data_IF_386257841357
#
_entry.id   IF_386257841357
#
_cell.length_a   1.000
_cell.length_b   1.000
_cell.length_c   1.000
_cell.angle_alpha   90.00
_cell.angle_beta   90.00
_cell.angle_gamma   90.00
#
_symmetry.space_group_name_H-M   'P 1'
#
loop_
_entity.id
_entity.type
_entity.pdbx_description
1 polymer ?
#
# COMPACT_ATOMS: atom_id res chain seq x y z
N UNK A 1 5.79 6.23 22.14
CA UNK A 1 7.17 7.68 21.76
C UNK A 1 6.22 8.31 20.99
N UNK A 2 5.50 9.18 21.15
CA UNK A 2 4.68 9.89 19.99
C UNK A 2 5.52 10.88 19.75
N UNK A 3 6.10 11.09 18.40
CA UNK A 3 6.84 12.11 17.86
C UNK A 3 6.34 13.32 17.87
N UNK A 4 6.76 14.16 18.20
CA UNK A 4 5.81 15.60 18.47
C UNK A 4 5.42 16.00 16.80
N UNK A 5 4.00 16.11 16.24
CA UNK A 5 3.96 16.59 14.99
C UNK A 5 4.39 17.69 14.67
N UNK A 6 5.00 18.75 15.31
CA UNK A 6 5.20 19.77 14.94
C UNK A 6 7.07 20.35 14.94
N UNK A 7 7.23 18.94 15.86
CA UNK A 7 9.17 19.35 15.14
C UNK A 7 8.89 18.07 14.35
N UNK A 8 7.84 17.08 13.69
CA UNK A 8 8.59 16.43 12.79
C UNK A 8 7.89 17.73 11.25
N UNK A 9 7.20 18.35 11.08
CA UNK A 9 6.78 19.36 10.20
C UNK A 9 7.98 20.07 10.32
N UNK A 10 8.11 20.88 11.37
CA UNK A 10 9.59 21.88 11.14
C UNK A 10 10.90 21.07 10.47
N UNK A 11 10.96 19.55 10.91
CA UNK A 11 11.91 19.09 10.00
C UNK A 11 11.81 18.86 8.43
N UNK A 12 10.61 18.11 8.57
CA UNK A 12 10.28 18.15 7.12
C UNK A 12 10.65 19.60 5.85
N UNK A 13 9.97 20.51 6.80
CA UNK A 13 10.28 22.33 6.03
C UNK A 13 11.31 22.19 5.54
N UNK A 14 12.25 22.56 7.09
CA UNK A 14 13.54 22.19 6.38
C UNK A 14 14.54 21.20 5.68
N UNK A 15 14.19 20.32 5.54
CA UNK A 15 14.43 19.57 4.05
C UNK A 15 13.99 19.82 2.87
N UNK A 16 12.74 20.44 2.90
CA UNK A 16 11.92 21.09 1.89
C UNK A 16 13.00 22.20 0.98
N UNK A 17 13.30 23.38 2.35
CA UNK A 17 14.23 24.68 2.03
C UNK A 17 15.28 24.40 1.27
N UNK A 18 16.25 23.24 1.80
CA UNK A 18 17.04 22.40 1.22
C UNK A 18 17.12 22.25 -0.14
N UNK A 19 15.94 21.31 -0.57
CA UNK A 19 16.09 20.27 -1.51
C UNK A 19 15.63 20.97 -2.88
N UNK A 20 14.35 21.97 -2.82
CA UNK A 20 13.67 22.86 -4.00
C UNK A 20 14.78 23.73 -4.18
N UNK A 21 16.15 24.41 -3.83
CA UNK A 21 17.11 24.66 -4.34
C UNK A 21 17.93 23.69 -5.43
N UNK A 22 18.01 22.59 -4.65
CA UNK A 22 19.06 21.50 -5.13
C UNK A 22 18.44 21.12 -6.58
N UNK A 23 16.71 20.89 -6.65
CA UNK A 23 16.07 20.08 -8.02
C UNK A 23 15.90 21.44 -8.52
N UNK A 24 16.18 22.46 -8.55
CA UNK A 24 16.53 23.33 -9.94
C UNK A 24 17.83 23.54 -10.59
N UNK A 25 18.32 22.67 -9.77
CA UNK A 25 19.75 22.64 -10.64
C UNK A 25 20.21 21.45 -11.73
N UNK A 26 20.62 21.90 -12.96
CA UNK A 26 20.85 20.67 -13.77
C UNK A 26 21.49 19.79 -13.32
N UNK A 27 22.17 19.79 -12.19
CA UNK A 27 22.99 18.26 -11.71
C UNK A 27 21.82 17.44 -10.71
N UNK A 28 20.83 18.20 -10.74
CA UNK A 28 20.18 17.31 -9.78
C UNK A 28 19.63 16.16 -10.62
N UNK A 29 19.75 15.95 -11.76
CA UNK A 29 18.88 14.52 -12.28
C UNK A 29 20.02 13.45 -12.07
N UNK A 30 21.43 13.73 -11.16
CA UNK A 30 22.79 13.16 -11.57
C UNK A 30 22.90 12.49 -10.03
N UNK A 31 22.35 13.37 -9.11
CA UNK A 31 22.62 13.08 -7.69
C UNK A 31 21.74 11.97 -7.07
N UNK A 32 22.36 10.32 -6.85
CA UNK A 32 21.81 10.01 -6.10
C UNK A 32 21.55 9.89 -4.70
N UNK A 33 22.16 10.71 -4.01
CA UNK A 33 21.74 11.35 -2.99
C UNK A 33 20.41 12.22 -2.85
N UNK A 34 20.25 12.97 -3.72
CA UNK A 34 19.19 13.67 -3.91
C UNK A 34 17.96 12.95 -4.27
N UNK A 35 17.66 11.84 -5.28
CA UNK A 35 16.51 11.28 -5.29
C UNK A 35 16.34 9.95 -4.30
N UNK A 36 17.50 9.71 -3.39
CA UNK A 36 17.12 8.70 -1.74
C UNK A 36 16.39 10.03 -1.05
N UNK A 37 16.68 11.26 -1.00
CA UNK A 37 16.25 12.17 -0.05
C UNK A 37 14.83 12.61 -0.29
N UNK A 38 14.69 12.74 -2.09
CA UNK A 38 13.29 12.79 -1.89
C UNK A 38 12.54 11.58 -2.14
N UNK A 39 12.70 10.88 -2.41
CA UNK A 39 11.85 9.40 -1.85
C UNK A 39 11.46 9.12 -0.56
N UNK A 40 12.74 9.55 0.46
CA UNK A 40 12.22 9.53 1.62
C UNK A 40 11.47 10.66 2.34
N UNK A 41 11.59 11.80 1.90
CA UNK A 41 10.91 12.72 2.39
C UNK A 41 9.00 12.64 1.61
N UNK A 42 8.94 12.01 0.47
CA UNK A 42 7.76 11.45 -0.07
C UNK A 42 7.02 10.72 0.82
N UNK A 43 8.08 9.61 1.67
CA UNK A 43 7.06 8.74 3.01
C UNK A 43 6.27 9.26 3.91
N UNK A 44 7.18 10.90 4.10
CA UNK A 44 6.64 11.70 4.86
C UNK A 44 5.07 12.07 4.82
N UNK A 45 4.94 12.21 3.33
CA UNK A 45 3.17 12.82 2.51
C UNK A 45 2.50 11.69 2.81
N UNK A 46 3.10 10.36 2.76
CA UNK A 46 1.88 9.25 2.30
C UNK A 46 1.74 8.87 4.21
N UNK A 47 2.62 9.09 5.11
CA UNK A 47 1.88 8.93 6.73
C UNK A 47 0.89 9.83 7.16
N UNK A 48 1.43 10.96 6.54
CA UNK A 48 0.27 12.24 7.42
C UNK A 48 -0.81 12.96 6.00
N UNK A 49 -1.89 11.86 5.99
CA UNK A 49 -3.41 12.07 5.51
C UNK A 49 -3.69 13.67 5.57
N UNK A 50 -3.35 14.33 6.73
CA UNK A 50 -3.84 15.65 6.87
C UNK A 50 -3.45 16.37 5.73
N UNK A 51 -1.98 16.21 5.11
CA UNK A 51 -1.45 16.92 4.02
C UNK A 51 -1.53 16.54 1.99
N UNK A 52 -2.37 15.25 2.25
CA UNK A 52 -2.60 14.41 1.22
C UNK A 52 -3.98 15.28 0.15
N UNK A 53 -3.16 16.32 -0.21
CA UNK A 53 -3.93 16.65 -1.82
C UNK A 53 -3.13 15.94 -2.94
N UNK A 54 -4.16 15.25 -3.76
CA UNK A 54 -3.55 14.15 -4.79
C UNK A 54 -2.61 14.99 -5.65
N UNK A 55 -2.60 16.51 -5.89
CA UNK A 55 -1.61 17.82 -6.51
C UNK A 55 -0.31 17.74 -5.53
N UNK A 56 -0.17 17.73 -5.01
CA UNK A 56 1.22 17.35 -3.93
C UNK A 56 2.10 16.33 -4.23
N UNK A 57 1.28 14.94 -3.98
CA UNK A 57 1.87 13.47 -4.57
C UNK A 57 2.39 13.74 -5.88
N UNK A 58 1.58 13.99 -6.75
CA UNK A 58 1.95 14.08 -8.12
C UNK A 58 2.71 15.20 -8.39
N UNK A 59 2.97 16.26 -7.37
CA UNK A 59 4.58 16.93 -7.84
C UNK A 59 5.26 16.23 -7.40
N UNK A 60 5.46 15.52 -5.86
CA UNK A 60 6.56 14.53 -5.50
C UNK A 60 7.23 13.49 -6.54
N UNK A 61 6.25 13.22 -7.44
CA UNK A 61 6.52 11.80 -8.65
C UNK A 61 6.89 12.73 -9.85
N UNK A 62 6.64 13.88 -10.27
CA UNK A 62 7.29 14.34 -11.40
C UNK A 62 8.91 15.26 -10.77
N UNK A 63 8.84 15.27 -9.62
CA UNK A 63 10.77 15.99 -9.12
C UNK A 63 10.79 14.43 -9.41
N UNK A 64 10.39 13.36 -8.49
CA UNK A 64 11.46 12.28 -9.03
C UNK A 64 11.75 11.76 -10.44
N UNK A 65 10.59 11.97 -10.88
CA UNK A 65 10.66 11.24 -12.52
C UNK A 65 11.88 12.26 -13.29
N UNK A 66 11.69 13.41 -12.73
CA UNK A 66 12.58 14.87 -13.67
C UNK A 66 14.05 14.24 -12.82
N UNK A 67 13.96 14.26 -11.84
CA UNK A 67 15.37 13.69 -11.30
C UNK A 67 16.11 12.41 -11.98
N UNK A 68 15.11 12.06 -12.61
CA UNK A 68 15.53 9.97 -13.54
C UNK A 68 15.37 9.83 -14.37
N UNK A 69 15.37 11.05 -15.38
CA UNK A 69 15.02 11.13 -16.79
C UNK A 69 16.68 11.36 -17.46
N UNK A 70 17.88 11.48 -16.67
CA UNK A 70 19.43 10.90 -17.42
C UNK A 70 19.59 9.21 -17.13
N UNK A 71 19.81 9.20 -18.74
CA UNK A 71 20.02 7.65 -19.23
C UNK A 71 21.47 7.40 -18.56
N UNK A 72 21.89 7.86 -17.05
CA UNK A 72 23.44 6.97 -16.49
C UNK A 72 22.94 5.99 -16.09
N UNK A 73 24.00 4.88 -16.19
CA UNK A 73 23.78 3.83 -15.20
C UNK A 73 23.16 3.56 -14.05
N UNK A 74 22.42 3.34 -13.70
CA UNK A 74 21.92 2.74 -11.81
C UNK A 74 22.97 2.86 -11.31
N UNK A 75 23.09 3.26 -10.35
CA UNK A 75 24.09 3.00 -8.93
C UNK A 75 23.58 2.16 -7.79
N UNK A 76 23.57 1.39 -7.41
CA UNK A 76 22.95 0.80 -6.42
C UNK A 76 21.91 1.73 -5.18
N UNK A 77 22.55 2.94 -5.03
CA UNK A 77 21.61 3.82 -4.56
C UNK A 77 20.24 3.99 -4.92
N UNK A 78 20.48 4.75 -6.21
CA UNK A 78 19.78 5.08 -7.36
C UNK A 78 19.00 3.75 -7.83
N UNK A 79 18.82 2.86 -7.66
CA UNK A 79 18.13 1.59 -8.03
C UNK A 79 17.30 1.44 -7.06
N UNK A 80 18.08 1.18 -5.74
CA UNK A 80 17.36 1.05 -4.36
C UNK A 80 16.50 2.22 -4.14
N UNK A 81 16.24 3.55 -4.57
CA UNK A 81 15.88 4.80 -4.30
C UNK A 81 14.35 4.54 -5.83
N UNK A 82 14.93 3.97 -6.32
CA UNK A 82 13.75 3.84 -7.63
C UNK A 82 12.60 2.63 -7.58
N UNK A 83 12.75 1.11 -6.88
CA UNK A 83 12.16 0.23 -6.39
C UNK A 83 11.24 0.92 -5.25
N UNK A 84 12.07 1.60 -4.55
CA UNK A 84 10.88 2.19 -3.43
C UNK A 84 9.78 2.86 -3.21
N UNK A 85 10.18 3.71 -4.65
CA UNK A 85 9.14 5.14 -5.31
C UNK A 85 8.41 4.72 -6.24
N UNK A 86 9.06 3.34 -7.26
CA UNK A 86 7.67 2.34 -7.37
C UNK A 86 6.98 1.64 -6.36
N UNK A 87 7.45 1.28 -5.02
CA UNK A 87 6.09 0.69 -4.00
C UNK A 87 5.26 1.56 -3.63
N UNK A 88 5.94 3.18 -3.55
CA UNK A 88 5.17 4.22 -3.24
C UNK A 88 4.08 4.14 -4.26
N UNK A 89 4.70 4.21 -5.16
CA UNK A 89 3.41 4.47 -6.35
C UNK A 89 2.49 3.65 -6.67
N UNK A 90 2.61 2.48 -6.38
CA UNK A 90 1.65 1.23 -6.44
C UNK A 90 0.89 1.54 -5.03
N UNK A 91 1.44 1.54 -4.12
CA UNK A 91 0.09 1.99 -3.16
C UNK A 91 -0.46 3.59 -3.44
N UNK A 92 0.08 4.61 -3.86
CA UNK A 92 -0.89 5.23 -4.51
C UNK A 92 -2.07 5.03 -5.47
N UNK A 93 -1.79 4.20 -5.93
CA UNK A 93 -2.36 4.01 -7.24
C UNK A 93 -3.60 3.09 -6.70
N UNK A 94 -3.65 2.19 -5.72
CA UNK A 94 -4.21 1.47 -5.17
C UNK A 94 -5.27 2.30 -4.25
N UNK A 95 -4.65 3.31 -3.76
CA UNK A 95 -5.85 3.96 -2.73
C UNK A 95 -6.49 4.75 -3.47
N UNK A 96 -6.12 5.81 -4.28
CA UNK A 96 -6.93 6.63 -5.52
C UNK A 96 -7.31 6.12 -7.01
N UNK A 97 -7.25 4.54 -6.78
CA UNK A 97 -8.08 4.01 -7.44
C UNK A 97 -7.19 4.12 -9.22
N UNK A 98 -6.25 4.91 -9.20
CA UNK A 98 -5.81 5.39 -10.87
C UNK A 98 -4.47 4.70 -11.21
N UNK A 99 -4.22 4.94 -12.48
CA UNK A 99 -2.87 4.23 -12.78
C UNK A 99 -2.10 4.38 -12.39
N UNK A 100 -0.78 3.63 -12.41
CA UNK A 100 0.56 3.93 -12.20
C UNK A 100 0.80 4.61 -13.16
N UNK A 101 1.69 6.19 -12.68
CA UNK A 101 2.35 7.10 -13.47
C UNK A 101 3.20 6.47 -14.56
N UNK A 102 3.28 6.69 -15.60
CA UNK A 102 3.65 6.12 -17.25
C UNK A 102 5.16 6.76 -17.41
N UNK A 103 6.02 7.07 -16.44
CA UNK A 103 7.50 7.60 -16.92
C UNK A 103 8.00 6.37 -16.14
N UNK A 104 7.46 5.81 -15.16
CA UNK A 104 8.13 4.51 -14.13
C UNK A 104 8.07 3.47 -15.28
N UNK A 105 7.25 3.00 -16.29
CA UNK A 105 7.52 1.87 -17.52
C UNK A 105 8.81 1.85 -18.10
N UNK A 106 9.70 3.38 -18.31
CA UNK A 106 10.77 3.03 -19.13
C UNK A 106 11.84 2.36 -18.11
N UNK A 107 11.79 2.89 -17.34
CA UNK A 107 13.18 2.29 -16.09
C UNK A 107 12.69 0.88 -15.82
N UNK A 108 11.66 0.54 -15.59
CA UNK A 108 11.12 -0.55 -15.04
C UNK A 108 12.20 -1.75 -15.90
N UNK A 109 11.50 -1.69 -17.18
CA UNK A 109 12.13 -2.10 -18.38
C UNK A 109 13.28 -2.24 -18.81
N UNK A 110 14.21 -0.91 -19.06
CA UNK A 110 15.53 -1.41 -18.61
C UNK A 110 16.10 -1.85 -17.53
N UNK A 111 15.76 -1.84 -16.36
CA UNK A 111 16.52 -2.05 -15.59
C UNK A 111 16.14 -3.80 -15.27
N UNK A 112 14.69 -4.25 -15.69
CA UNK A 112 14.45 -5.84 -15.59
C UNK A 112 15.51 -6.46 -17.16
N UNK A 113 15.55 -5.75 -18.05
CA UNK A 113 16.10 -6.35 -18.97
C UNK A 113 17.91 -6.60 -18.82
N UNK A 114 18.21 -5.83 -18.05
CA UNK A 114 19.73 -5.50 -17.80
C UNK A 114 20.24 -6.81 -16.94
N UNK A 115 19.24 -7.88 -16.55
CA UNK A 115 19.40 -9.40 -16.07
C UNK A 115 20.82 -9.26 -14.64
N UNK A 116 20.85 -8.38 -13.78
CA UNK A 116 22.24 -8.70 -13.11
C UNK A 116 22.38 -9.93 -12.65
N UNK A 117 23.83 -10.43 -13.45
CA UNK A 117 24.42 -11.54 -13.40
C UNK A 117 24.94 -11.97 -12.06
N UNK A 118 24.67 -11.05 -11.24
CA UNK A 118 25.30 -11.00 -9.48
C UNK A 118 24.27 -12.20 -9.07
N UNK A 119 24.71 -12.96 -8.51
CA UNK A 119 24.27 -14.17 -7.39
C UNK A 119 23.56 -13.50 -6.31
N UNK A 120 24.37 -12.50 -5.75
CA UNK A 120 23.70 -11.83 -4.52
C UNK A 120 22.63 -11.04 -4.41
N UNK A 121 22.10 -10.88 -5.32
CA UNK A 121 20.63 -9.80 -5.68
C UNK A 121 19.39 -10.81 -6.60
N UNK A 122 19.45 -11.57 -6.78
CA UNK A 122 18.66 -13.00 -6.77
C UNK A 122 17.40 -12.39 -6.70
N UNK A 123 17.39 -12.79 -5.42
CA UNK A 123 15.91 -12.45 -5.04
C UNK A 123 15.21 -10.96 -4.87
N UNK A 124 16.03 -10.01 -5.07
CA UNK A 124 15.25 -9.06 -5.05
C UNK A 124 15.03 -8.94 -6.66
N UNK A 125 16.11 -9.50 -7.31
CA UNK A 125 15.44 -9.59 -9.20
C UNK A 125 14.05 -10.08 -9.22
N UNK A 126 13.95 -11.24 -8.67
CA UNK A 126 12.34 -11.80 -8.72
C UNK A 126 11.23 -11.09 -8.24
N UNK A 127 11.39 -10.31 -6.81
CA UNK A 127 10.59 -9.61 -6.36
C UNK A 127 10.17 -8.38 -7.22
N UNK A 128 11.34 -7.52 -7.73
CA UNK A 128 10.99 -6.53 -8.80
C UNK A 128 10.53 -7.23 -10.02
N UNK A 129 10.42 -7.87 -10.54
CA UNK A 129 9.91 -8.56 -12.02
C UNK A 129 8.23 -8.79 -11.54
N UNK A 130 8.27 -9.23 -10.13
CA UNK A 130 6.90 -8.85 -9.78
C UNK A 130 6.21 -7.89 -9.64
N UNK A 131 7.36 -7.02 -8.29
CA UNK A 131 6.46 -5.49 -8.61
C UNK A 131 6.08 -4.85 -9.95
N UNK A 132 7.11 -5.13 -10.82
CA UNK A 132 6.93 -4.41 -12.31
C UNK A 132 5.30 -4.85 -12.98
N UNK A 133 4.85 -6.41 -12.81
CA UNK A 133 4.20 -6.64 -12.84
C UNK A 133 2.37 -6.10 -12.64
N UNK A 134 2.49 -6.03 -11.00
CA UNK A 134 1.75 -5.67 -10.25
C UNK A 134 1.63 -3.63 -10.75
N UNK A 135 2.78 -3.12 -11.40
CA UNK A 135 2.38 -1.72 -11.59
C UNK A 135 2.22 -1.82 -13.43
N UNK A 136 2.50 -2.89 -14.02
CA UNK A 136 1.33 -2.86 -15.30
C UNK A 136 0.03 -3.45 -15.19
N UNK A 137 -0.52 -4.04 -14.42
CA UNK A 137 -1.87 -4.43 -13.45
C UNK A 137 -2.63 -3.36 -13.63
N UNK A 138 -2.20 -2.73 -12.62
CA UNK A 138 -2.55 -1.30 -11.98
C UNK A 138 -3.04 -0.54 -12.97
N UNK A 139 -1.93 0.06 -13.93
CA UNK A 139 -2.31 0.72 -14.88
C UNK A 139 -3.05 0.06 -15.98
N UNK A 140 -3.11 -1.03 -16.19
CA UNK A 140 -4.33 -1.66 -17.27
C UNK A 140 -5.72 -1.75 -16.30
N UNK A 141 -5.95 -1.83 -15.39
CA UNK A 141 -7.47 -2.12 -14.45
C UNK A 141 -7.48 -0.33 -13.86
N UNK A 142 -7.11 0.32 -13.97
CA UNK A 142 -7.28 1.54 -13.42
C UNK A 142 -7.43 2.58 -14.64
N UNK A 143 -6.57 2.73 -15.65
CA UNK A 143 -6.33 3.43 -17.02
C UNK A 143 -7.52 3.48 -17.81
N UNK A 144 -7.95 4.95 -18.14
CA UNK A 144 -9.10 5.05 -19.07
C UNK A 144 -9.05 4.54 -20.30
N UNK A 145 -7.85 4.05 -21.48
CA UNK A 145 -7.37 3.93 -22.59
C UNK A 145 -6.04 2.68 -22.47
N UNK A 146 -5.84 1.72 -23.59
CA UNK A 146 -5.05 0.82 -23.38
C UNK A 146 -3.65 1.02 -24.09
N UNK A 147 -3.18 2.42 -23.62
CA UNK A 147 -1.71 2.91 -24.03
C UNK A 147 -0.86 2.84 -23.77
N UNK A 148 -0.50 1.22 -22.44
CA UNK A 148 -0.28 0.43 -22.53
C UNK A 148 0.42 -1.13 -23.38
N UNK A 149 -0.29 -1.11 -24.15
CA UNK A 149 -0.49 -2.06 -25.14
C UNK A 149 -0.57 -3.54 -24.26
N UNK A 150 -0.34 -3.80 -22.76
CA UNK A 150 -0.26 -5.10 -22.70
C UNK A 150 -1.99 -5.29 -22.54
N UNK A 151 -2.43 -6.82 -22.75
CA UNK A 151 -4.17 -6.83 -22.24
C UNK A 151 -4.16 -7.77 -21.37
N UNK A 152 -5.39 -8.13 -20.81
CA UNK A 152 -5.46 -8.95 -19.94
C UNK A 152 -4.50 -9.80 -19.66
N UNK A 153 -5.23 -10.63 -20.65
CA UNK A 153 -4.66 -11.85 -21.16
C UNK A 153 -2.87 -12.19 -20.86
N UNK A 154 -2.79 -11.01 -21.59
CA UNK A 154 -0.72 -11.04 -21.05
C UNK A 154 -0.42 -10.83 -20.12
N UNK A 155 -0.99 -10.02 -18.89
CA UNK A 155 -0.78 -9.53 -17.75
C UNK A 155 -0.91 -11.18 -16.73
N UNK A 156 -1.98 -12.23 -17.03
CA UNK A 156 -2.64 -12.88 -16.77
C UNK A 156 -1.41 -13.99 -16.81
N UNK A 157 -0.90 -14.13 -18.66
CA UNK A 157 0.24 -14.76 -18.27
C UNK A 157 1.81 -14.70 -17.49
N UNK A 158 2.09 -13.09 -17.50
CA UNK A 158 3.28 -13.01 -17.21
C UNK A 158 3.01 -13.71 -15.95
N UNK A 159 2.08 -13.15 -14.97
CA UNK A 159 2.03 -13.16 -13.82
C UNK A 159 1.99 -14.84 -12.95
N UNK A 160 1.34 -15.68 -14.17
CA UNK A 160 1.26 -17.13 -13.95
C UNK A 160 2.95 -17.55 -14.36
N UNK A 161 3.44 -17.17 -15.22
CA UNK A 161 5.07 -17.54 -15.84
C UNK A 161 5.87 -17.28 -14.92
N UNK A 162 6.01 -15.93 -14.09
CA UNK A 162 6.18 -15.54 -12.66
C UNK A 162 6.16 -16.62 -11.25
N UNK A 163 4.80 -17.11 -11.63
CA UNK A 163 4.74 -18.28 -10.09
C UNK A 163 5.40 -19.25 -10.44
N UNK A 164 5.67 -19.56 -11.77
CA UNK A 164 5.99 -21.11 -11.82
C UNK A 164 7.61 -20.83 -12.20
N UNK A 165 8.23 -19.93 -12.30
CA UNK A 165 9.54 -19.65 -12.41
C UNK A 165 10.03 -19.21 -11.00
N UNK A 166 9.41 -18.97 -10.21
CA UNK A 166 10.07 -18.16 -8.92
C UNK A 166 11.05 -19.55 -8.04
N UNK A 167 11.93 -18.66 -7.46
CA UNK A 167 13.43 -19.83 -7.19
C UNK A 167 12.92 -20.58 -6.04
N UNK A 168 13.52 -21.57 -5.17
CA UNK A 168 13.00 -22.07 -4.30
C UNK A 168 13.00 -21.69 -2.73
N UNK A 169 13.99 -20.09 -2.79
CA UNK A 169 14.07 -19.38 -1.67
C UNK A 169 12.71 -18.50 -1.79
N UNK A 170 11.76 -18.61 -2.61
CA UNK A 170 10.03 -18.23 -2.74
C UNK A 170 9.37 -19.38 -1.76
N UNK A 171 9.79 -20.42 -1.96
CA UNK A 171 8.91 -20.74 -1.26
C UNK A 171 9.09 -20.90 0.34
N UNK A 172 8.07 -21.54 1.52
CA UNK A 172 8.30 -20.96 3.00
C UNK A 172 9.27 -22.04 3.28
N UNK A 173 9.92 -21.85 4.36
CA UNK A 173 11.04 -22.39 5.16
C UNK A 173 9.97 -23.08 6.47
N UNK A 174 8.86 -22.57 6.45
CA UNK A 174 8.18 -23.25 7.46
C UNK A 174 6.32 -23.27 7.55
N UNK A 175 5.83 -23.61 7.39
CA UNK A 175 4.11 -23.40 7.47
C UNK A 175 3.61 -24.28 8.61
N UNK A 176 2.82 -23.83 8.91
CA UNK A 176 1.68 -24.36 9.74
C UNK A 176 1.10 -25.31 9.16
N UNK A 177 0.30 -26.59 9.95
CA UNK A 177 0.12 -27.59 8.74
C UNK A 177 -2.07 -27.45 9.03
N UNK A 178 -2.25 -26.35 10.31
CA UNK A 178 -3.55 -26.76 10.31
C UNK A 178 -4.29 -25.51 9.65
N UNK A 179 -4.94 -26.51 8.37
CA UNK A 179 -5.75 -25.63 7.58
C UNK A 179 -6.90 -25.24 8.29
N UNK A 180 -7.29 -25.16 9.56
CA UNK A 180 -8.40 -24.25 10.19
C UNK A 180 -8.08 -22.95 10.38
N UNK A 181 -6.74 -22.51 10.14
CA UNK A 181 -6.73 -20.98 10.61
C UNK A 181 -7.05 -20.21 9.41
N UNK A 182 -7.68 -18.71 9.54
CA UNK A 182 -7.92 -17.94 9.08
C UNK A 182 -6.89 -17.36 8.50
N UNK A 183 -6.27 -16.66 8.60
CA UNK A 183 -4.29 -16.67 8.37
C UNK A 183 -3.66 -17.55 7.99
N UNK A 184 -3.22 -17.95 6.63
CA UNK A 184 -1.85 -18.70 6.57
C UNK A 184 -1.12 -18.30 7.58
N UNK A 185 -0.11 -19.31 8.12
CA UNK A 185 1.37 -19.09 8.68
C UNK A 185 2.52 -19.50 7.98
N UNK A 186 2.91 -18.63 7.44
CA UNK A 186 4.29 -18.88 6.49
C UNK A 186 5.02 -18.18 6.65
N UNK A 187 6.23 -18.89 6.86
CA UNK A 187 7.81 -17.59 7.36
C UNK A 187 8.76 -18.49 6.03
N UNK A 188 9.13 -17.06 5.82
CA UNK A 188 10.08 -17.31 4.44
C UNK A 188 11.43 -16.45 4.52
N UNK A 189 12.58 -16.87 3.97
CA UNK A 189 13.68 -16.67 4.54
C UNK A 189 14.25 -15.01 4.32
N UNK A 190 13.73 -14.59 3.63
CA UNK A 190 14.12 -12.82 2.93
C UNK A 190 12.66 -12.17 2.66
N UNK A 191 12.92 -10.65 3.32
CA UNK A 191 12.08 -9.87 2.91
C UNK A 191 11.58 -9.54 1.53
N UNK A 192 12.72 -9.70 0.76
CA UNK A 192 12.31 -9.89 -0.93
C UNK A 192 11.42 -11.05 -1.22
N UNK A 193 11.57 -12.19 -0.85
CA UNK A 193 10.39 -13.61 -1.15
C UNK A 193 9.27 -12.69 -0.49
N UNK A 194 9.22 -12.33 0.68
CA UNK A 194 7.57 -11.91 1.20
C UNK A 194 7.06 -10.62 -0.23
N UNK A 195 8.19 -9.59 -0.13
CA UNK A 195 7.51 -8.50 -0.58
C UNK A 195 7.41 -8.98 -2.12
N UNK A 196 7.77 -9.98 -2.54
CA UNK A 196 7.47 -10.36 -4.18
C UNK A 196 5.88 -10.99 -4.15
N UNK A 197 5.99 -12.05 -2.82
CA UNK A 197 4.52 -12.79 -2.71
C UNK A 197 3.27 -12.20 -2.62
N UNK A 198 3.39 -10.61 -1.48
CA UNK A 198 2.59 -9.68 -1.64
C UNK A 198 2.58 -8.79 -2.96
N UNK A 199 3.44 -8.65 -3.32
CA UNK A 199 2.60 -7.98 -4.68
C UNK A 199 2.02 -9.08 -6.08
N UNK A 200 2.56 -10.42 -5.93
CA UNK A 200 1.75 -11.14 -6.36
C UNK A 200 0.38 -11.08 -6.53
N UNK A 201 0.22 -11.96 -5.26
CA UNK A 201 -0.67 -11.81 -4.74
C UNK A 201 -2.23 -10.28 -5.07
N UNK A 202 -1.56 -9.19 -4.85
CA UNK A 202 -2.00 -8.07 -5.03
C UNK A 202 -2.36 -7.85 -6.74
N UNK A 203 -1.57 -8.10 -7.15
CA UNK A 203 -1.70 -8.38 -8.73
C UNK A 203 -3.13 -9.27 -9.07
N UNK A 204 -3.09 -10.91 -8.63
CA UNK A 204 -3.85 -11.30 -8.43
C UNK A 204 -5.05 -11.03 -8.29
N UNK A 205 -5.25 -10.18 -6.64
CA UNK A 205 -6.31 -9.57 -6.59
C UNK A 205 -7.45 -8.49 -7.90
N UNK A 206 -6.35 -8.03 -8.19
CA UNK A 206 -6.58 -6.62 -9.31
C UNK A 206 -7.56 -7.68 -10.47
N UNK A 207 -6.48 -8.49 -10.90
CA UNK A 207 -7.23 -9.65 -11.98
C UNK A 207 -8.25 -10.20 -12.19
N UNK A 208 -8.54 -10.55 -10.77
CA UNK A 208 -9.87 -11.40 -10.57
C UNK A 208 -10.89 -10.55 -10.43
N UNK A 209 -10.50 -9.25 -9.93
CA UNK A 209 -11.48 -8.04 -9.64
C UNK A 209 -12.10 -7.49 -11.01
N UNK A 210 -11.08 -7.61 -11.89
CA UNK A 210 -11.37 -6.47 -13.45
C UNK A 210 -11.22 -7.93 -14.17
N UNK A 211 -12.02 -9.19 -14.00
CA UNK A 211 -11.86 -10.11 -15.27
C UNK A 211 -13.24 -10.34 -16.04
N UNK A 212 -12.95 -9.73 -17.51
CA UNK A 212 -13.83 -9.34 -18.40
C UNK A 212 -15.15 -10.37 -18.39
N UNK A 213 -14.48 -11.22 -17.74
CA UNK A 213 -15.76 -12.68 -18.39
C UNK A 213 -16.81 -12.99 -17.01
N UNK A 214 -16.27 -11.98 -15.79
CA UNK A 214 -17.33 -13.02 -14.65
C UNK A 214 -18.43 -11.77 -14.52
N UNK A 215 -20.02 -12.61 -14.49
CA UNK A 215 -20.67 -11.55 -14.24
C UNK A 215 -20.95 -11.37 -13.19
N UNK A 216 -21.57 -9.71 -13.19
CA UNK A 216 -21.60 -9.16 -11.54
C UNK A 216 -22.41 -9.51 -10.30
N UNK A 217 -23.36 -10.71 -10.82
CA UNK A 217 -24.18 -11.42 -10.11
C UNK A 217 -24.12 -12.86 -10.72
N UNK A 218 -24.54 -14.02 -9.36
CA UNK A 218 -24.56 -15.11 -9.74
C UNK A 218 -23.60 -15.83 -8.78
N UNK A 219 -23.79 -17.51 -9.16
CA UNK A 219 -22.85 -18.12 -8.97
C UNK A 219 -21.06 -17.80 -9.13
N UNK A 220 -20.94 -17.34 -10.65
CA UNK A 220 -19.48 -16.76 -10.62
C UNK A 220 -18.97 -15.89 -10.19
N UNK A 221 -19.88 -14.82 -9.80
CA UNK A 221 -19.51 -13.80 -9.09
C UNK A 221 -19.07 -14.15 -7.01
N UNK A 222 -19.71 -14.94 -6.47
CA UNK A 222 -19.97 -15.88 -5.41
C UNK A 222 -18.32 -16.07 -5.37
N UNK A 223 -17.97 -17.26 -6.45
CA UNK A 223 -16.62 -17.76 -6.41
C UNK A 223 -15.62 -16.59 -6.57
N UNK A 224 -15.75 -15.66 -7.22
CA UNK A 224 -14.78 -14.31 -7.43
C UNK A 224 -14.15 -14.17 -5.74
N UNK A 225 -15.50 -13.74 -5.35
CA UNK A 225 -15.45 -13.36 -3.78
C UNK A 225 -14.63 -13.56 -3.25
N UNK A 226 -15.07 -15.27 -3.20
CA UNK A 226 -14.30 -16.17 -1.97
C UNK A 226 -12.83 -16.28 -2.44
N UNK A 227 -12.72 -16.30 -4.02
CA UNK A 227 -10.80 -15.65 -4.28
C UNK A 227 -10.31 -14.96 -4.19
N UNK A 228 -11.34 -13.62 -3.46
CA UNK A 228 -10.47 -12.18 -3.58
C UNK A 228 -10.59 -12.56 -1.88
N UNK A 229 -11.51 -12.93 -1.17
CA UNK A 229 -11.21 -13.44 0.30
C UNK A 229 -9.94 -14.33 0.71
N UNK A 230 -9.85 -15.37 -0.09
CA UNK A 230 -8.73 -16.05 0.00
C UNK A 230 -7.45 -15.22 -0.35
N UNK A 231 -7.19 -14.64 -1.22
CA UNK A 231 -6.37 -13.92 -1.53
C UNK A 231 -5.67 -12.67 -0.42
N UNK A 232 -6.74 -11.80 0.83
CA UNK A 232 -6.74 -11.31 1.14
C UNK A 232 -6.03 -12.11 2.56
N UNK A 233 -6.35 -13.40 2.51
CA UNK A 233 -6.10 -13.88 3.90
C UNK A 233 -4.80 -14.27 3.84
N UNK A 234 -4.02 -14.54 2.65
CA UNK A 234 -2.95 -15.14 2.32
C UNK A 234 -2.07 -13.63 2.41
N UNK A 235 -2.60 -12.62 1.98
CA UNK A 235 -1.39 -11.45 1.78
C UNK A 235 -1.34 -10.88 2.98
N UNK A 236 -2.46 -10.68 4.29
CA UNK A 236 -2.34 -10.79 5.65
C UNK A 236 -1.29 -11.61 6.50
N UNK A 237 -1.63 -12.98 6.42
CA UNK A 237 -0.99 -14.43 6.94
C UNK A 237 0.47 -13.76 6.06
N UNK A 238 0.94 -13.61 5.07
CA UNK A 238 2.19 -13.02 4.88
C UNK A 238 2.84 -11.77 5.92
N UNK A 239 2.50 -10.82 6.12
CA UNK A 239 2.15 -9.67 6.80
C UNK A 239 2.51 -9.92 8.41
N UNK A 240 1.63 -10.70 8.82
CA UNK A 240 1.33 -11.01 10.79
C UNK A 240 2.67 -11.87 10.34
N UNK A 241 2.97 -13.38 10.12
CA UNK A 241 4.42 -14.30 9.88
C UNK A 241 5.32 -14.05 9.72
N UNK A 242 5.32 -12.61 9.14
CA UNK A 242 7.04 -12.43 8.97
C UNK A 242 7.48 -10.70 9.36
N UNK A 243 6.72 -10.62 10.54
CA UNK A 243 6.70 -9.06 11.40
C UNK A 243 8.07 -8.67 10.83
N UNK A 244 9.34 -9.26 10.72
CA UNK A 244 10.20 -8.23 10.57
C UNK A 244 10.15 -7.39 9.37
N UNK A 245 9.30 -7.92 8.29
CA UNK A 245 9.37 -7.31 6.99
C UNK A 245 8.32 -6.19 7.25
N UNK A 246 8.33 -5.02 7.91
CA UNK A 246 7.44 -3.89 8.29
C UNK A 246 6.47 -3.15 6.97
N UNK A 247 6.93 -3.45 5.42
CA UNK A 247 6.38 -3.13 4.83
C UNK A 247 5.40 -3.87 4.02
N UNK A 248 5.36 -5.05 4.61
CA UNK A 248 4.66 -6.73 4.51
C UNK A 248 2.80 -6.14 5.17
N UNK A 249 2.87 -5.25 6.20
CA UNK A 249 2.14 -4.77 6.60
C UNK A 249 1.09 -3.77 5.74
N UNK A 250 1.86 -3.05 5.14
CA UNK A 250 1.14 -1.74 4.27
C UNK A 250 0.64 -2.55 3.42
N UNK A 251 1.19 -3.62 2.43
CA UNK A 251 0.32 -4.58 1.62
C UNK A 251 -0.83 -5.39 2.36
N UNK A 252 -0.78 -5.47 3.29
CA UNK A 252 -1.72 -5.98 4.27
C UNK A 252 -3.46 -4.89 4.26
N UNK A 253 -2.74 -3.82 4.76
CA UNK A 253 -3.96 -3.14 4.64
C UNK A 253 -4.21 -2.52 2.97
N UNK A 254 -3.56 -2.64 2.34
CA UNK A 254 -4.22 -2.48 0.95
C UNK A 254 -5.20 -3.46 0.46
N UNK A 255 -5.00 -4.95 0.90
CA UNK A 255 -5.62 -5.76 0.24
C UNK A 255 -6.60 -5.72 1.39
N UNK A 256 -6.34 -5.35 2.48
CA UNK A 256 -7.89 -5.29 3.45
C UNK A 256 -8.88 -4.36 2.61
N UNK A 257 -8.05 -2.88 2.45
CA UNK A 257 -9.00 -1.95 2.16
C UNK A 257 -10.22 -2.28 0.92
N UNK A 258 -9.05 -3.00 0.07
CA UNK A 258 -9.65 -3.52 -1.18
C UNK A 258 -11.05 -4.30 -1.13
N UNK A 259 -11.17 -5.18 -0.50
CA UNK A 259 -11.71 -6.50 -0.31
C UNK A 259 -11.85 -7.51 1.15
N UNK A 260 -11.93 -6.30 2.20
CA UNK A 260 -11.98 -6.73 3.49
C UNK A 260 -13.73 -6.38 3.76
N UNK A 261 -14.05 -5.60 2.82
CA UNK A 261 -15.90 -5.49 3.27
C UNK A 261 -16.50 -6.66 2.68
N UNK A 262 -16.25 -7.83 2.23
CA UNK A 262 -16.37 -8.91 1.74
C UNK A 262 -16.25 -9.98 3.04
N UNK A 263 -16.08 -9.75 4.04
CA UNK A 263 -16.27 -10.64 4.89
C UNK A 263 -17.34 -10.67 6.05
N UNK A 264 -17.83 -11.36 6.16
CA UNK A 264 -19.31 -11.27 6.97
C UNK A 264 -19.00 -12.38 8.53
N UNK A 265 -17.99 -13.26 8.65
CA UNK A 265 -18.19 -13.80 9.50
C UNK A 265 -17.30 -12.79 10.96
N UNK A 266 -17.93 -12.15 12.10
CA UNK A 266 -17.41 -11.27 13.04
C UNK A 266 -16.09 -11.68 13.82
N UNK A 267 -15.34 -12.63 13.54
CA UNK A 267 -13.77 -13.28 14.12
C UNK A 267 -12.93 -12.78 13.01
N UNK A 268 -13.60 -13.21 12.08
CA UNK A 268 -12.88 -12.92 10.10
C UNK A 268 -11.81 -11.01 10.20
N UNK A 269 -13.65 -10.66 10.53
CA UNK A 269 -13.55 -9.17 10.76
C UNK A 269 -12.83 -8.42 11.77
N UNK A 270 -12.48 -9.01 13.02
CA UNK A 270 -11.95 -8.57 13.92
C UNK A 270 -10.77 -8.45 13.81
N UNK A 271 -9.65 -9.91 13.33
CA UNK A 271 -8.80 -9.87 12.73
C UNK A 271 -7.95 -9.18 12.09
N UNK A 272 -8.82 -9.33 10.79
CA UNK A 272 -8.72 -7.93 9.85
C UNK A 272 -9.00 -6.31 10.17
N UNK A 273 -9.28 -6.46 11.16
CA UNK A 273 -9.21 -4.84 12.04
C UNK A 273 -7.84 -4.46 12.72
N UNK A 274 -7.50 -5.54 13.77
CA UNK A 274 -6.48 -5.56 14.28
C UNK A 274 -5.00 -5.63 13.46
N UNK A 275 -5.09 -6.08 12.58
CA UNK A 275 -3.98 -6.01 11.24
C UNK A 275 -3.83 -4.45 11.20
N UNK A 276 -4.83 -3.64 10.99
CA UNK A 276 -4.95 -2.23 10.67
C UNK A 276 -4.74 -1.27 11.83
N UNK A 277 -5.18 -2.08 13.23
CA UNK A 277 -4.89 -1.14 14.58
C UNK A 277 -3.69 -0.54 15.05
N UNK A 278 -3.01 -2.62 14.49
CA UNK A 278 -1.42 -3.11 14.47
C UNK A 278 -0.57 -2.06 13.79
N UNK A 279 -0.95 -1.83 12.51
CA UNK A 279 -0.02 -1.07 11.59
C UNK A 279 0.09 0.29 12.09
N UNK A 280 -1.19 0.81 11.82
CA UNK A 280 -1.22 2.00 12.68
C UNK A 280 -0.60 2.40 14.22
N UNK A 281 -0.35 1.82 15.11
CA UNK A 281 0.06 1.69 16.43
C UNK A 281 1.57 1.83 16.05
N UNK A 282 1.93 0.60 15.29
CA UNK A 282 3.46 0.17 15.13
C UNK A 282 4.30 1.05 14.22
N UNK A 283 3.56 1.01 13.12
CA UNK A 283 4.60 1.53 12.08
C UNK A 283 3.97 3.46 11.56
N UNK A 284 2.85 3.72 12.59
CA UNK A 284 2.42 5.02 12.67
C UNK A 284 1.45 4.87 10.69
N UNK A 285 1.14 4.09 10.00
CA UNK A 285 0.41 3.97 9.17
C UNK A 285 -1.08 4.86 9.03
N UNK A 286 -1.05 5.28 8.33
CA UNK A 286 -2.76 6.01 8.06
C UNK A 286 -3.65 4.68 7.86
N UNK A 287 -4.46 4.35 8.51
CA UNK A 287 -5.54 2.95 8.36
C UNK A 287 -7.02 3.81 9.26
N UNK A 288 -6.66 4.86 9.30
CA UNK A 288 -8.45 5.20 9.72
C UNK A 288 -9.18 5.00 9.18
N UNK A 289 -9.16 6.09 7.66
CA UNK A 289 -10.21 5.94 6.58
C UNK A 289 -10.19 4.33 6.90
N UNK A 290 -9.49 3.18 5.97
CA UNK A 290 -10.09 2.18 5.74
C UNK A 290 -10.84 1.48 6.87
N UNK A 291 -10.13 1.63 8.22
CA UNK A 291 -10.92 1.31 9.47
C UNK A 291 -12.53 2.08 9.66
N UNK A 292 -13.17 2.85 8.93
CA UNK A 292 -13.85 3.84 9.10
C UNK A 292 -15.06 3.03 8.51
N UNK A 293 -14.47 2.86 7.18
CA UNK A 293 -15.10 2.32 5.96
C UNK A 293 -15.61 1.10 6.23
N UNK A 294 -14.60 0.01 6.82
CA UNK A 294 -15.08 -1.31 7.19
C UNK A 294 -15.82 -1.53 7.88
N UNK A 295 -15.87 -0.68 9.03
CA UNK A 295 -16.87 -0.59 10.19
C UNK A 295 -18.09 -0.20 9.81
N UNK A 296 -18.53 0.79 8.79
CA UNK A 296 -19.92 0.57 8.42
C UNK A 296 -20.19 -0.38 7.41
N UNK A 297 -19.37 -0.68 6.69
CA UNK A 297 -19.39 -2.22 5.22
C UNK A 297 -20.22 -3.32 6.25
N UNK A 298 -19.44 -3.54 8.01
CA UNK A 298 -19.98 -4.75 8.06
C UNK A 298 -20.71 -4.67 9.41
N UNK A 299 -21.43 -3.68 9.52
CA UNK A 299 -22.72 -3.03 10.08
C UNK A 299 -21.93 -2.81 11.90
N UNK A 300 -20.69 -2.66 12.34
CA UNK A 300 -20.18 -2.59 13.75
C UNK A 300 -20.84 -0.82 14.43
N UNK A 301 -22.21 -0.65 13.52
CA UNK A 301 -22.24 0.84 14.26
C UNK A 301 -23.25 0.77 15.67
N UNK A 302 -23.60 -0.38 15.91
CA UNK A 302 -24.67 -0.62 16.79
C UNK A 302 -23.53 -1.22 18.27
N UNK A 303 -22.19 -1.27 18.50
CA UNK A 303 -21.57 -1.14 19.26
C UNK A 303 -20.57 -0.17 19.71
N UNK A 304 -21.43 1.07 19.26
CA UNK A 304 -20.41 2.51 20.46
C UNK A 304 -21.82 2.45 21.15
N UNK A 305 -21.35 2.23 22.69
CA UNK A 305 -22.34 3.13 23.62
C UNK A 305 -22.73 4.32 23.20
N UNK A 306 -23.85 5.44 22.52
CA UNK A 306 -24.54 6.19 22.21
C UNK A 306 -23.76 7.22 23.67
N UNK A 307 -23.24 8.47 23.42
CA UNK A 307 -23.15 9.32 24.46
C UNK A 307 -24.82 9.31 25.12
N UNK A 308 -24.83 9.40 26.18
CA UNK A 308 -26.16 9.60 26.97
C UNK A 308 -26.57 10.75 26.50
N UNK A 309 -27.71 10.76 25.86
CA UNK A 309 -28.34 12.03 25.41
C UNK A 309 -29.02 12.61 26.05
N UNK A 310 -28.20 13.91 26.66
CA UNK A 310 -28.42 14.77 27.57
C UNK A 310 -29.39 15.77 26.88
N UNK A 311 -31.20 15.60 27.31
CA UNK A 311 -31.63 16.95 26.23
C UNK A 311 -31.22 18.04 26.55
N UNK A 312 -31.00 18.93 24.95
CA UNK A 312 -30.80 20.45 25.73
C UNK A 312 -31.49 21.05 26.54
N UNK A 313 -32.89 20.13 26.66
CA UNK A 313 -33.70 20.96 27.97
C UNK A 313 -32.56 21.09 29.16
N UNK A 314 -31.82 19.86 29.40
CA UNK A 314 -31.14 20.54 31.17
C UNK A 314 -29.76 21.10 31.40
N UNK A 315 -29.50 21.58 29.93
CA UNK A 315 -28.05 22.50 29.92
C UNK A 315 -28.70 24.17 30.33
N UNK A 316 -29.76 24.37 29.70
CA UNK A 316 -30.50 25.65 29.69
C UNK A 316 -31.04 26.46 31.12
N UNK A 317 -31.32 24.56 32.07
CA UNK A 317 -32.11 24.66 33.29
C UNK A 317 -30.55 24.59 34.41
N UNK A 318 -29.72 24.52 33.89
CA UNK A 318 -28.38 24.51 35.11
C UNK A 318 -27.83 25.76 34.79
N UNK A 319 -27.83 26.47 33.84
CA UNK A 319 -27.05 27.48 33.90
C UNK A 319 -28.36 28.78 34.23
N UNK A 320 -29.74 28.69 34.19
CA UNK A 320 -30.60 29.37 34.72
C UNK A 320 -30.62 29.24 36.26
N UNK A 321 -29.92 28.24 36.91
CA UNK A 321 -29.95 27.52 38.70
C UNK A 321 -28.70 28.66 39.11
N UNK A 322 -27.80 28.73 38.11
CA UNK A 322 -26.34 29.39 39.17
C UNK A 322 -26.65 30.61 38.92
N UNK A 323 -27.34 31.45 37.82
CA UNK A 323 -27.65 32.88 37.76
C UNK A 323 -28.07 33.41 38.75
N UNK A 324 -29.37 32.88 39.45
CA UNK A 324 -30.19 33.29 40.45
C UNK A 324 -28.98 32.76 42.13
N UNK A 325 -28.92 31.92 42.17
CA UNK A 325 -27.50 32.32 43.45
C UNK A 325 -26.64 32.95 43.36
N UNK A 326 -26.09 33.48 42.44
CA UNK A 326 -25.04 34.66 42.81
C UNK A 326 -25.86 36.33 42.69
N UNK A 327 -27.47 35.95 43.50
CA UNK A 327 -28.16 37.80 43.38
C UNK A 327 -28.68 37.48 44.65
N UNK A 328 -28.45 36.45 45.50
CA UNK A 328 -28.54 37.11 47.45
C UNK A 328 -27.87 36.71 48.07
#
# INVERSE_FOLDING_TARGET
MGVDAVIADRYHQRCLRSLIPALSSSTAVVDDNLLAAVVILRFTEEVDIGSMTLESHLMGTRILLAAQANAADFSSLRLSAFWLALRQEIYMAFVHTRPVHPNFFPSIRRILERKEADDTTADCYYANKVIGICAACLSHCYGQENHHGRSYVELKQELEDWWREKPWYFQPMWANQDAGLFLPEEQYITDAAVTGLQHYHLSRMLLIAHNPKVPRLGTAFRVMEEELKQTVRVICGLAVANERTAPAHVNGCIAIAMAGDRFTDRKEQEELYRILLKTDRRLGWPTHAARAQLREAWGWEEDSPSPPSMPIAGMLNANARARDAEST
#
